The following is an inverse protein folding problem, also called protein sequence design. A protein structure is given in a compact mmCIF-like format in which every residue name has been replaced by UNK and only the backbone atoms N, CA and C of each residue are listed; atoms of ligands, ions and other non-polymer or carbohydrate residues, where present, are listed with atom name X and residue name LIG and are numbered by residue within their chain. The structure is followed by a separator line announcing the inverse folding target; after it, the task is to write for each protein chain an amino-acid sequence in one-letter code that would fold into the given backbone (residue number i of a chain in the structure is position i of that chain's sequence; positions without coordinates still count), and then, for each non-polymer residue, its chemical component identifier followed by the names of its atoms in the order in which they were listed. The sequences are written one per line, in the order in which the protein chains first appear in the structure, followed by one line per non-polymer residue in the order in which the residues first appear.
data_IF_887995990297
#
_entry.id   IF_887995990297
#
_cell.length_a   1.000
_cell.length_b   1.000
_cell.length_c   1.000
_cell.angle_alpha   90.00
_cell.angle_beta   90.00
_cell.angle_gamma   90.00
#
_symmetry.space_group_name_H-M   'P 1'
#
loop_
_entity.id
_entity.type
_entity.pdbx_description
1 polymer ?
#
# COMPACT_ATOMS: atom_id res chain seq x y z
N UNK A 1 13.04 48.86 30.18
CA UNK A 1 12.17 48.74 29.04
C UNK A 1 12.29 47.47 27.81
N UNK A 2 11.24 46.99 27.01
CA UNK A 2 11.33 45.84 26.27
C UNK A 2 12.48 44.85 26.12
N UNK A 3 11.60 44.22 26.21
CA UNK A 3 11.83 42.12 26.34
C UNK A 3 11.99 41.68 24.71
N UNK A 4 12.95 41.23 24.43
CA UNK A 4 13.46 40.59 23.22
C UNK A 4 13.03 38.39 23.51
N UNK A 5 12.37 37.99 22.90
CA UNK A 5 12.48 36.51 23.11
C UNK A 5 12.28 36.43 21.67
N UNK A 6 13.49 35.82 20.81
CA UNK A 6 13.95 35.07 19.20
C UNK A 6 13.40 34.04 19.66
N UNK A 7 12.30 33.47 18.92
CA UNK A 7 11.51 32.38 19.09
C UNK A 7 12.34 31.24 17.83
N UNK A 8 12.69 30.09 18.98
CA UNK A 8 13.12 29.12 18.19
C UNK A 8 11.89 28.43 17.49
N UNK A 9 12.10 28.82 15.91
CA UNK A 9 11.50 27.78 14.83
C UNK A 9 11.77 26.56 14.35
N UNK A 10 11.51 25.48 14.91
CA UNK A 10 11.68 24.08 14.81
C UNK A 10 10.88 23.69 13.24
N UNK A 11 12.11 23.83 12.53
CA UNK A 11 11.43 23.16 11.15
C UNK A 11 10.83 21.79 11.25
N UNK A 12 9.96 21.53 11.87
CA UNK A 12 9.38 19.85 11.31
C UNK A 12 9.11 19.74 9.56
N UNK A 13 10.40 19.52 9.32
CA UNK A 13 9.79 19.01 7.91
C UNK A 13 8.87 17.72 7.90
N UNK A 14 8.09 17.55 7.15
CA UNK A 14 7.25 16.44 6.58
C UNK A 14 7.96 15.54 5.63
N UNK A 15 8.31 14.61 5.68
CA UNK A 15 8.59 13.27 5.26
C UNK A 15 7.53 12.98 4.35
N UNK A 16 7.34 13.71 3.65
CA UNK A 16 5.83 12.97 2.97
C UNK A 16 6.01 12.74 1.26
N UNK A 17 7.19 12.07 1.59
CA UNK A 17 7.68 11.69 -0.33
C UNK A 17 7.96 9.99 0.01
N UNK A 18 6.62 9.09 -0.20
CA UNK A 18 6.59 8.17 -0.06
C UNK A 18 5.60 7.23 -0.79
N UNK A 19 4.72 8.29 -1.26
CA UNK A 19 3.15 7.66 -1.97
C UNK A 19 3.30 7.49 -3.64
N UNK A 20 4.55 8.02 -3.87
CA UNK A 20 4.46 8.48 -5.50
C UNK A 20 5.15 6.70 -6.31
N UNK A 21 5.06 6.05 -5.66
CA UNK A 21 6.32 4.95 -6.39
C UNK A 21 5.56 3.29 -6.97
N UNK A 22 3.69 3.75 -6.56
CA UNK A 22 2.87 2.81 -6.73
C UNK A 22 2.18 2.89 -8.05
N UNK A 23 1.80 3.96 -7.68
CA UNK A 23 0.58 4.58 -8.80
C UNK A 23 1.35 4.55 -9.88
N UNK A 24 2.69 4.73 -10.67
CA UNK A 24 3.17 5.47 -11.70
C UNK A 24 3.73 3.97 -12.41
N UNK A 25 3.50 2.88 -11.68
CA UNK A 25 4.25 1.16 -12.65
C UNK A 25 3.01 0.39 -12.59
N UNK A 26 1.88 0.21 -11.88
CA UNK A 26 0.86 -0.52 -11.88
C UNK A 26 0.08 -0.26 -12.95
N UNK A 27 -0.73 -1.00 -14.01
CA UNK A 27 -2.03 -0.78 -14.42
C UNK A 27 -2.89 -0.88 -13.51
N UNK A 28 -3.95 0.15 -13.54
CA UNK A 28 -5.42 -0.28 -13.12
C UNK A 28 -6.13 -1.25 -13.64
N UNK A 29 -6.83 -1.70 -13.07
CA UNK A 29 -7.46 -3.08 -12.55
C UNK A 29 -6.55 -4.64 -12.95
N UNK A 30 -5.41 -4.30 -13.02
CA UNK A 30 -4.09 -5.11 -13.39
C UNK A 30 -4.22 -6.46 -12.11
N UNK A 31 -4.53 -7.44 -12.23
CA UNK A 31 -4.28 -8.35 -10.72
C UNK A 31 -2.91 -8.83 -10.89
N UNK A 32 -2.04 -8.16 -9.54
CA UNK A 32 -0.66 -8.78 -9.05
C UNK A 32 -0.83 -9.79 -7.98
N UNK A 33 0.35 -10.33 -7.50
CA UNK A 33 0.55 -11.74 -6.95
C UNK A 33 1.46 -11.24 -5.83
N UNK A 34 1.44 -11.52 -4.76
CA UNK A 34 2.28 -11.59 -4.15
C UNK A 34 2.47 -12.77 -2.58
N UNK A 35 3.13 -13.16 -1.87
CA UNK A 35 3.31 -13.96 -0.54
C UNK A 35 2.51 -13.75 -0.18
N UNK A 36 2.54 -12.34 0.86
CA UNK A 36 2.65 -11.61 1.68
C UNK A 36 1.24 -10.45 1.53
N UNK A 37 0.57 -9.83 2.67
CA UNK A 37 -0.47 -8.63 2.79
C UNK A 37 0.14 -8.37 3.96
N UNK A 38 0.50 -7.12 4.66
CA UNK A 38 0.36 -6.45 5.86
C UNK A 38 -0.06 -4.85 5.41
N UNK A 39 -1.39 -4.86 5.77
CA UNK A 39 -2.03 -3.46 5.95
C UNK A 39 -1.50 -2.45 6.80
N UNK A 40 -0.80 -2.57 7.91
CA UNK A 40 -0.16 -2.09 8.87
C UNK A 40 0.94 -1.58 8.58
N UNK A 41 1.88 -1.86 7.80
CA UNK A 41 3.19 -0.98 6.82
C UNK A 41 2.43 0.33 6.50
N UNK A 42 3.60 1.61 6.89
CA UNK A 42 3.59 2.86 6.70
C UNK A 42 4.93 3.11 6.44
N UNK A 43 4.96 3.92 5.05
CA UNK A 43 4.02 3.67 4.16
C UNK A 43 3.63 2.25 3.25
N UNK A 44 2.69 1.49 2.92
CA UNK A 44 2.57 0.38 2.64
C UNK A 44 3.26 0.32 1.28
N UNK A 45 3.83 -1.17 1.19
CA UNK A 45 4.56 -1.08 0.30
C UNK A 45 4.40 -2.79 -0.48
N UNK A 46 3.71 -3.18 -1.68
CA UNK A 46 3.29 -4.55 -2.59
C UNK A 46 4.85 -5.01 -1.83
N UNK A 47 5.08 -6.03 -1.67
CA UNK A 47 6.36 -6.54 -1.49
C UNK A 47 7.11 -7.29 -3.00
N UNK A 48 7.92 -8.09 -2.98
CA UNK A 48 8.09 -8.97 -4.18
C UNK A 48 6.74 -9.20 -5.39
N UNK A 49 6.83 -8.90 -6.51
CA UNK A 49 5.83 -9.26 -7.22
C UNK A 49 5.97 -10.44 -8.11
N UNK A 50 5.24 -11.53 -7.62
CA UNK A 50 5.64 -12.92 -8.68
C UNK A 50 4.71 -13.00 -9.62
N UNK A 51 4.75 -13.73 -10.27
CA UNK A 51 3.50 -14.32 -11.20
C UNK A 51 2.90 -15.75 -10.80
N UNK A 52 1.76 -16.12 -11.24
CA UNK A 52 0.71 -16.86 -10.71
C UNK A 52 1.37 -18.22 -9.93
N UNK A 53 1.99 -19.02 -11.06
CA UNK A 53 2.70 -20.30 -11.10
C UNK A 53 3.76 -20.10 -9.34
N UNK A 54 4.53 -18.91 -9.20
CA UNK A 54 5.27 -19.02 -8.18
C UNK A 54 4.54 -18.62 -6.98
N UNK A 55 3.35 -18.13 -6.93
CA UNK A 55 2.50 -17.83 -5.75
C UNK A 55 1.85 -19.11 -5.07
N UNK A 56 1.28 -20.10 -6.29
CA UNK A 56 0.14 -20.82 -6.00
C UNK A 56 1.01 -22.23 -5.19
N UNK A 57 2.34 -22.49 -5.69
CA UNK A 57 3.12 -23.70 -5.07
C UNK A 57 2.93 -23.49 -3.38
N UNK A 58 2.58 -22.01 -2.99
CA UNK A 58 2.53 -21.60 -1.68
C UNK A 58 1.46 -22.11 -0.79
N UNK A 59 0.48 -22.19 -1.40
CA UNK A 59 -1.26 -22.99 -1.13
C UNK A 59 -1.54 -21.78 -0.38
N UNK A 60 -0.89 -20.55 -0.34
CA UNK A 60 -1.51 -19.18 0.52
C UNK A 60 -0.52 -17.87 -0.52
N UNK A 61 -1.58 -16.94 -1.05
CA UNK A 61 -1.17 -16.06 -1.84
C UNK A 61 -2.22 -14.64 -1.56
N UNK A 62 -1.62 -13.27 -2.04
CA UNK A 62 -2.58 -12.66 -2.59
C UNK A 62 -2.99 -11.98 -3.41
N UNK A 63 -3.99 -11.72 -4.06
CA UNK A 63 -3.86 -10.91 -5.81
C UNK A 63 -4.38 -9.33 -5.02
N UNK A 64 -3.71 -8.66 -5.90
CA UNK A 64 -4.01 -6.87 -5.09
C UNK A 64 -4.41 -6.16 -6.55
N UNK A 65 -5.29 -5.52 -6.85
CA UNK A 65 -5.48 -4.65 -7.95
C UNK A 65 -6.00 -3.46 -7.58
N UNK A 66 -5.95 -2.12 -8.15
CA UNK A 66 -5.73 -1.26 -8.61
C UNK A 66 -6.74 -0.49 -9.07
N UNK A 67 -7.73 0.07 -8.53
CA UNK A 67 -8.50 1.22 -8.91
C UNK A 67 -8.11 1.88 -9.98
N UNK A 68 -9.21 2.67 -11.39
CA UNK A 68 -8.23 3.48 -12.05
C UNK A 68 -7.56 4.80 -12.00
N UNK A 69 -7.99 5.27 -10.41
CA UNK A 69 -7.08 6.32 -9.95
C UNK A 69 -6.07 6.08 -8.85
N UNK A 70 -5.65 4.69 -8.61
CA UNK A 70 -4.69 4.37 -7.79
C UNK A 70 -5.08 4.59 -6.63
N UNK A 71 -6.06 4.92 -6.25
CA UNK A 71 -6.83 5.63 -4.51
C UNK A 71 -7.16 4.62 -3.87
N UNK A 72 -7.72 3.80 -4.67
CA UNK A 72 -8.31 2.19 -3.61
C UNK A 72 -7.59 1.50 -4.02
N UNK A 73 -7.32 0.06 -3.49
CA UNK A 73 -6.97 -1.31 -3.64
C UNK A 73 -8.15 -2.45 -3.32
N UNK A 74 -8.28 -3.39 -4.19
CA UNK A 74 -8.90 -4.64 -3.33
C UNK A 74 -7.76 -5.71 -3.42
N UNK A 75 -8.14 -6.57 -2.45
CA UNK A 75 -6.75 -7.54 -1.92
C UNK A 75 -7.54 -8.99 -1.43
N UNK A 76 -7.48 -9.74 -2.49
CA UNK A 76 -8.17 -11.15 -2.61
C UNK A 76 -6.88 -11.92 -1.83
N UNK A 77 -7.27 -12.93 -0.83
CA UNK A 77 -6.69 -13.87 -0.24
C UNK A 77 -7.07 -14.93 -0.59
N UNK A 78 -5.97 -15.55 -1.02
CA UNK A 78 -6.46 -17.49 -1.68
C UNK A 78 -5.44 -18.34 -1.29
N UNK A 79 -6.33 -19.20 -0.66
CA UNK A 79 -5.53 -20.48 -0.09
C UNK A 79 -6.20 -21.44 -0.45
N UNK A 80 -4.72 -22.74 -1.11
CA UNK A 80 -5.29 -23.40 -2.02
C UNK A 80 -6.02 -23.40 -3.62
N UNK A 81 -5.61 -21.80 -4.05
CA UNK A 81 -6.66 -21.75 -5.61
C UNK A 81 -7.80 -21.29 -5.06
N UNK A 82 -8.32 -20.97 -3.95
CA UNK A 82 -9.63 -20.55 -3.74
C UNK A 82 -9.48 -19.71 -2.83
N UNK A 83 -10.04 -18.63 -3.49
CA UNK A 83 -10.69 -17.14 -2.51
C UNK A 83 -11.57 -17.44 -1.41
N UNK A 84 -10.82 -16.94 -0.35
CA UNK A 84 -11.04 -17.01 0.61
C UNK A 84 -11.53 -15.57 1.59
N UNK A 85 -11.19 -14.62 1.27
CA UNK A 85 -11.21 -13.43 1.81
C UNK A 85 -10.99 -12.36 0.47
N UNK A 86 -11.99 -11.00 0.74
CA UNK A 86 -11.37 -10.15 -0.11
C UNK A 86 -12.15 -8.56 0.21
N UNK A 87 -10.62 -7.95 0.47
CA UNK A 87 -10.97 -6.55 1.20
C UNK A 87 -10.80 -5.52 0.35
N UNK A 88 -11.44 -4.63 0.95
CA UNK A 88 -10.68 -3.29 -0.25
C UNK A 88 -10.00 -2.19 1.07
N UNK A 89 -9.55 -1.35 0.41
CA UNK A 89 -8.06 -0.57 0.84
C UNK A 89 -8.47 1.17 0.42
N UNK A 90 -8.31 2.09 1.14
CA UNK A 90 -8.13 3.20 0.65
C UNK A 90 -6.64 3.31 0.86
N UNK A 91 -5.27 3.87 -0.25
CA UNK A 91 -4.50 4.20 -0.30
C UNK A 91 -4.35 5.87 0.34
N UNK A 92 -3.79 6.02 0.98
CA UNK A 92 -3.80 7.50 1.81
C UNK A 92 -2.68 8.17 1.24
N UNK A 93 -2.44 9.60 0.84
CA UNK A 93 -1.62 10.41 0.75
C UNK A 93 -0.30 10.38 1.13
N UNK A 94 -0.54 9.68 2.62
CA UNK A 94 1.38 9.23 3.72
C UNK A 94 1.36 8.07 2.63
N UNK A 95 0.63 6.92 1.59
CA UNK A 95 1.26 5.87 1.58
C UNK A 95 0.66 5.03 2.35
N UNK A 96 -0.07 5.07 3.27
CA UNK A 96 -0.72 4.05 4.16
C UNK A 96 -1.93 3.45 4.29
N UNK A 97 -2.49 2.38 4.12
CA UNK A 97 -3.90 1.89 4.10
C UNK A 97 -4.81 1.85 5.46
N UNK A 98 -6.30 2.31 4.66
CA UNK A 98 -7.49 2.53 5.64
C UNK A 98 -8.54 1.43 4.86
N UNK A 99 -8.75 0.69 5.87
CA UNK A 99 -10.02 -0.51 5.63
C UNK A 99 -10.94 0.43 5.07
N UNK A 100 -12.05 -0.46 4.13
CA UNK A 100 -13.14 0.83 3.49
C UNK A 100 -14.21 -0.51 4.44
#
# INVERSE_FOLDING_TARGET
MIRTIAALCLLVQPFAASADLLAGKLTPGTPYYYENFDPGQRPWKPGQQLNIEEVFKNYQYYEIAFDQAGQEITVNQYVRGDKIDSEKYLVLPDGSLRKK
#
